data_IF_863014719894
#
_entry.id   IF_863014719894
#
_cell.length_a   1.000
_cell.length_b   1.000
_cell.length_c   1.000
_cell.angle_alpha   90.00
_cell.angle_beta   90.00
_cell.angle_gamma   90.00
#
_symmetry.space_group_name_H-M   'P 1'
#
loop_
_entity.id
_entity.type
_entity.pdbx_description
1 polymer ?
#
# COMPACT_ATOMS: atom_id res chain seq x y z
N UNK A 1 17.05 -11.08 2.51
CA UNK A 1 15.61 -11.17 1.76
C UNK A 1 14.83 -11.02 2.40
N UNK A 2 13.99 -9.71 2.03
CA UNK A 2 12.44 -9.14 2.83
C UNK A 2 12.52 -7.86 1.97
N UNK A 3 12.92 -7.25 0.88
CA UNK A 3 13.19 -6.20 0.31
C UNK A 3 11.45 -5.79 0.05
N UNK A 4 10.80 -6.57 -0.27
CA UNK A 4 8.65 -6.61 -0.90
C UNK A 4 8.44 -6.04 0.66
N UNK A 5 8.93 -6.62 1.93
CA UNK A 5 7.95 -6.13 3.19
C UNK A 5 8.51 -4.95 3.74
N UNK A 6 9.62 -4.51 3.44
CA UNK A 6 10.21 -3.44 3.58
C UNK A 6 9.35 -2.27 2.56
N UNK A 7 9.38 -2.27 1.63
CA UNK A 7 8.75 -1.53 0.73
C UNK A 7 7.45 -0.90 0.88
N UNK A 8 6.19 -2.53 1.50
CA UNK A 8 5.15 -2.23 1.45
C UNK A 8 4.92 -1.47 2.63
N UNK A 9 5.73 -1.56 4.15
CA UNK A 9 5.96 -1.03 5.41
C UNK A 9 6.27 0.99 4.87
N UNK A 10 6.88 1.03 3.67
CA UNK A 10 7.46 2.40 3.16
C UNK A 10 6.36 2.83 2.60
N UNK A 11 5.39 2.27 1.52
CA UNK A 11 4.52 2.61 1.23
C UNK A 11 3.10 2.86 2.18
N UNK A 12 3.29 2.01 3.46
CA UNK A 12 2.31 2.53 4.13
C UNK A 12 2.47 3.62 4.84
N UNK A 13 3.67 4.06 5.38
CA UNK A 13 4.12 5.33 6.13
C UNK A 13 3.62 6.63 4.53
N UNK A 14 4.41 6.64 3.71
CA UNK A 14 3.55 7.78 2.81
C UNK A 14 2.00 7.93 2.70
N UNK A 15 1.22 6.59 2.19
CA UNK A 15 0.09 6.34 2.43
C UNK A 15 -0.55 7.80 3.44
N UNK A 16 0.34 7.51 4.97
CA UNK A 16 -0.04 8.24 6.06
C UNK A 16 -0.32 9.64 6.10
N UNK A 17 0.98 9.51 5.35
CA UNK A 17 1.56 11.06 5.31
C UNK A 17 0.98 11.85 4.05
N UNK A 18 0.14 11.03 2.95
CA UNK A 18 -0.60 11.86 2.69
C UNK A 18 -1.85 11.89 2.78
N UNK A 19 -2.26 11.40 3.96
CA UNK A 19 -3.70 11.50 4.66
C UNK A 19 -4.81 10.67 4.81
N UNK A 20 -3.81 9.54 3.80
CA UNK A 20 -4.80 8.37 4.22
C UNK A 20 -4.56 7.74 5.76
N UNK A 21 -5.69 6.92 5.95
CA UNK A 21 -5.91 6.28 7.36
C UNK A 21 -5.45 4.78 7.74
N UNK A 22 -5.30 4.15 8.41
CA UNK A 22 -4.71 3.03 8.74
C UNK A 22 -6.03 1.78 8.15
N UNK A 23 -7.35 2.42 8.85
CA UNK A 23 -8.06 1.61 8.20
C UNK A 23 -8.11 1.26 7.15
N UNK A 24 -8.14 2.06 5.92
CA UNK A 24 -7.76 1.98 4.61
C UNK A 24 -7.06 1.15 3.65
N UNK A 25 -5.88 1.18 4.54
CA UNK A 25 -4.80 1.14 3.94
C UNK A 25 -4.77 -0.59 4.44
N UNK A 26 -5.01 -0.98 5.94
CA UNK A 26 -5.85 -2.32 6.15
C UNK A 26 -6.55 -2.83 4.94
N UNK A 27 -7.54 -1.99 4.57
CA UNK A 27 -8.44 -2.80 3.85
C UNK A 27 -7.71 -2.98 2.66
N UNK A 28 -7.38 -2.57 1.74
CA UNK A 28 -6.35 -2.58 0.70
C UNK A 28 -5.64 -4.06 0.55
N UNK A 29 -4.90 -4.14 1.97
CA UNK A 29 -4.58 -4.87 2.32
C UNK A 29 -5.30 -6.31 1.92
N UNK A 30 -6.03 -6.13 3.03
CA UNK A 30 -7.24 -7.56 3.36
C UNK A 30 -7.67 -8.03 2.08
N UNK A 31 -7.83 -6.97 1.32
CA UNK A 31 -8.30 -7.01 0.12
C UNK A 31 -7.65 -7.83 -1.19
N UNK A 32 -5.99 -7.45 -0.80
CA UNK A 32 -5.22 -7.90 -1.96
C UNK A 32 -5.00 -9.32 -1.13
N UNK A 33 -4.43 -9.35 0.14
CA UNK A 33 -4.21 -10.32 0.65
C UNK A 33 -5.33 -11.83 1.11
N UNK A 34 -7.09 -11.35 0.78
CA UNK A 34 -7.56 -12.01 1.78
C UNK A 34 -7.64 -12.52 3.02
N UNK A 35 -7.72 -11.45 3.61
CA UNK A 35 -7.16 -11.78 5.43
C UNK A 35 -6.06 -12.55 6.16
N UNK A 36 -4.80 -12.28 4.61
CA UNK A 36 -3.30 -13.32 5.20
C UNK A 36 -2.56 -11.93 5.01
N UNK A 37 -1.85 -12.32 6.58
CA UNK A 37 -0.97 -10.93 6.70
C UNK A 37 -0.17 -11.06 6.16
N UNK A 38 0.47 -9.75 5.55
CA UNK A 38 1.46 -9.13 4.81
C UNK A 38 2.63 -10.44 4.85
N UNK A 39 3.24 -10.51 5.86
CA UNK A 39 4.42 -11.48 6.43
C UNK A 39 3.93 -13.09 5.51
N UNK A 40 2.95 -13.70 5.66
CA UNK A 40 2.78 -14.96 5.01
C UNK A 40 1.91 -14.74 3.54
N UNK A 41 1.87 -14.22 2.85
CA UNK A 41 1.65 -13.81 1.26
C UNK A 41 2.82 -14.18 0.33
N UNK A 42 2.15 -14.54 -0.68
CA UNK A 42 3.84 -15.25 -1.59
C UNK A 42 3.83 -13.81 -2.47
N UNK A 43 5.47 -13.83 -2.98
CA UNK A 43 5.83 -12.98 -3.40
C UNK A 43 5.41 -12.47 -4.86
N UNK A 44 4.30 -12.92 -5.50
CA UNK A 44 3.06 -12.44 -6.71
C UNK A 44 2.19 -11.77 -6.02
N UNK A 45 1.60 -12.37 -4.50
CA UNK A 45 0.88 -11.44 -3.69
C UNK A 45 1.48 -9.79 -3.44
N UNK A 46 2.66 -10.20 -2.59
CA UNK A 46 3.49 -8.97 -2.29
C UNK A 46 3.45 -7.70 -3.50
N UNK A 47 4.08 -8.92 -4.84
CA UNK A 47 3.98 -7.25 -5.80
C UNK A 47 2.56 -6.77 -6.11
N UNK A 48 1.49 -7.64 -6.51
CA UNK A 48 0.25 -7.32 -6.46
C UNK A 48 -0.07 -6.28 -6.10
N UNK A 49 -0.05 -6.42 -3.97
CA UNK A 49 -0.25 -5.18 -3.15
C UNK A 49 0.65 -4.10 -3.47
N UNK A 50 2.29 -4.06 -3.64
CA UNK A 50 3.34 -3.29 -3.81
C UNK A 50 2.27 -2.33 -5.11
N UNK A 51 1.76 -2.77 -6.27
CA UNK A 51 1.69 -1.94 -7.16
C UNK A 51 0.24 -1.28 -6.75
N UNK A 52 -0.64 -2.11 -6.35
CA UNK A 52 -1.85 -1.36 -5.41
C UNK A 52 -1.72 -0.20 -4.82
N UNK A 53 -0.65 -0.09 -3.57
CA UNK A 53 -0.20 0.93 -2.81
C UNK A 53 0.52 1.81 -3.60
N UNK A 54 1.40 1.68 -4.81
CA UNK A 54 2.08 2.92 -5.10
C UNK A 54 0.78 3.57 -6.60
N UNK A 55 0.05 2.68 -6.54
CA UNK A 55 -1.51 3.34 -7.57
C UNK A 55 -1.83 4.28 -6.59
N UNK A 56 -2.62 4.02 -5.26
CA UNK A 56 -3.12 4.66 -4.48
C UNK A 56 -2.17 5.77 -3.95
N UNK A 57 -0.81 5.68 -3.74
CA UNK A 57 0.14 6.99 -3.67
C UNK A 57 0.02 8.16 -4.45
N UNK A 58 0.19 7.58 -5.95
CA UNK A 58 0.12 8.00 -7.22
C UNK A 58 -1.17 8.82 -7.79
N UNK A 59 -2.05 8.20 -7.09
CA UNK A 59 -3.31 9.00 -7.30
C UNK A 59 -3.75 10.19 -5.86
N UNK A 60 -3.00 9.73 -5.13
CA UNK A 60 -3.24 10.76 -4.05
C UNK A 60 -2.35 11.82 -4.02
N UNK A 61 -1.04 11.72 -4.34
CA UNK A 61 -0.45 12.62 -4.99
C UNK A 61 -0.79 13.28 -5.85
N UNK A 62 -1.18 13.03 -7.51
CA UNK A 62 -1.91 13.68 -8.55
C UNK A 62 -3.50 14.67 -7.91
N UNK A 63 -4.10 14.08 -7.12
CA UNK A 63 -5.34 14.27 -6.36
C UNK A 63 -4.38 15.80 -5.90
N UNK A 64 -4.07 15.63 -4.68
CA UNK A 64 -3.33 16.54 -4.08
C UNK A 64 -2.75 17.80 -4.70
N UNK A 65 -2.06 17.48 -6.12
CA UNK A 65 -1.72 18.11 -6.88
C UNK A 65 -2.33 19.29 -7.87
N UNK A 66 -3.61 18.73 -7.81
CA UNK A 66 -4.88 19.30 -8.58
C UNK A 66 -5.21 20.19 -8.03
N UNK A 67 -4.83 20.29 -6.49
CA UNK A 67 -5.63 21.33 -5.68
C UNK A 67 -5.00 22.61 -5.41
N UNK A 68 -3.94 22.96 -6.15
CA UNK A 68 -3.00 24.01 -5.60
C UNK A 68 -3.12 25.41 -7.25
#
# INVERSE_FOLDING_TARGET
>A
MNDQLLRIDTLKKQMLELGYHQFQIDSVIKETTGSVRVENISLSQQQELITALEYYIGFARRCNAHNK
#
